data_IF_510792409691
#
_entry.id   IF_510792409691
#
_cell.length_a   1.000
_cell.length_b   1.000
_cell.length_c   1.000
_cell.angle_alpha   90.00
_cell.angle_beta   90.00
_cell.angle_gamma   90.00
#
_symmetry.space_group_name_H-M   'P 1'
#
loop_
_entity.id
_entity.type
_entity.pdbx_description
1 polymer ?
#
# COMPACT_ATOMS: atom_id res chain seq x y z
N UNK A 1 12.38 -18.53 -9.05
CA UNK A 1 10.71 -18.38 -8.69
C UNK A 1 10.70 -17.29 -7.34
N UNK A 2 9.45 -17.11 -7.71
CA UNK A 2 9.02 -15.48 -7.01
C UNK A 2 8.66 -15.87 -5.13
N UNK A 3 9.79 -16.45 -4.69
CA UNK A 3 9.46 -16.85 -3.44
C UNK A 3 8.74 -15.97 -2.27
N UNK A 4 9.17 -15.01 -2.48
CA UNK A 4 8.36 -13.53 -1.61
C UNK A 4 6.99 -13.57 -1.88
N UNK A 5 6.27 -14.09 -3.06
CA UNK A 5 4.97 -14.26 -2.99
C UNK A 5 4.09 -14.80 -2.25
N UNK A 6 4.17 -15.63 -0.98
CA UNK A 6 3.96 -16.48 -0.26
C UNK A 6 4.63 -15.75 1.33
N UNK A 7 5.15 -14.69 1.53
CA UNK A 7 6.15 -14.75 2.89
C UNK A 7 4.64 -14.18 3.62
N UNK A 8 4.57 -14.82 4.63
CA UNK A 8 3.21 -14.86 6.01
C UNK A 8 3.32 -13.06 6.21
N UNK A 9 4.34 -12.30 6.10
CA UNK A 9 4.44 -11.26 6.83
C UNK A 9 3.80 -10.39 5.77
N UNK A 10 3.87 -10.12 4.33
CA UNK A 10 2.81 -9.57 3.86
C UNK A 10 1.36 -9.93 3.26
N UNK A 11 0.86 -11.36 3.84
CA UNK A 11 -0.37 -11.83 3.46
C UNK A 11 -0.69 -11.53 1.95
N UNK A 12 -2.11 -10.88 1.43
CA UNK A 12 -2.76 -10.97 0.46
C UNK A 12 -2.24 -10.04 -0.20
N UNK A 13 -0.85 -8.78 0.29
CA UNK A 13 -1.09 -7.70 0.14
C UNK A 13 0.06 -7.46 -1.06
N UNK A 14 1.55 -8.37 -1.50
CA UNK A 14 1.77 -8.51 -2.70
C UNK A 14 1.00 -9.44 -3.40
N UNK A 15 0.44 -10.05 -3.15
CA UNK A 15 -0.34 -10.65 -4.62
C UNK A 15 -1.22 -10.21 -4.89
N UNK A 16 -2.01 -9.14 -4.62
CA UNK A 16 -2.45 -7.64 -5.06
C UNK A 16 -1.62 -7.52 -6.13
N UNK A 17 -0.92 -6.87 -6.01
CA UNK A 17 0.11 -6.17 -6.38
C UNK A 17 0.49 -6.90 -8.04
N UNK A 18 0.68 -8.51 -7.45
CA UNK A 18 1.16 -9.31 -8.99
C UNK A 18 0.37 -9.39 -9.52
N UNK A 19 -0.94 -9.76 -8.70
CA UNK A 19 -1.88 -10.08 -9.86
C UNK A 19 -3.05 -8.71 -10.89
N UNK A 20 -2.51 -7.31 -10.16
CA UNK A 20 -2.68 -6.50 -10.86
C UNK A 20 -2.03 -5.83 -11.61
N UNK A 21 -0.81 -5.91 -12.02
CA UNK A 21 0.74 -6.26 -12.58
C UNK A 21 1.19 -4.95 -12.30
N UNK A 22 1.03 -4.48 -11.28
CA UNK A 22 1.98 -3.62 -10.72
C UNK A 22 3.20 -3.43 -10.22
N UNK A 23 3.48 -5.01 -10.30
CA UNK A 23 4.98 -5.59 -9.85
C UNK A 23 4.92 -6.73 -10.78
N UNK A 24 6.27 -6.88 -11.04
CA UNK A 24 6.58 -8.13 -11.86
C UNK A 24 6.47 -8.17 -13.38
N UNK A 25 6.34 -9.49 -13.95
CA UNK A 25 6.19 -9.44 -15.34
C UNK A 25 4.27 -8.53 -15.59
N UNK A 26 4.44 -7.74 -16.24
CA UNK A 26 3.39 -6.81 -16.67
C UNK A 26 3.41 -6.42 -17.89
N UNK A 27 2.71 -6.22 -18.71
CA UNK A 27 2.33 -5.08 -19.68
C UNK A 27 2.55 -3.88 -19.58
N UNK A 28 2.92 -2.98 -20.26
CA UNK A 28 2.50 -1.60 -19.78
C UNK A 28 1.41 -0.79 -20.14
N UNK A 29 0.26 -1.80 -21.03
CA UNK A 29 -1.18 -1.20 -21.21
C UNK A 29 -1.29 -1.59 -20.81
N UNK A 30 -1.48 -2.69 -19.75
CA UNK A 30 -2.35 -2.96 -18.32
C UNK A 30 -2.02 -1.83 -17.07
N UNK A 31 -0.78 -1.42 -16.88
CA UNK A 31 -0.57 -0.47 -16.36
C UNK A 31 -1.20 0.86 -16.81
N UNK A 32 -1.01 1.06 -18.58
CA UNK A 32 -1.31 2.66 -18.78
C UNK A 32 -3.16 2.36 -18.43
N UNK A 33 -3.96 1.54 -18.78
CA UNK A 33 -5.20 1.17 -18.57
C UNK A 33 -5.43 1.50 -17.13
N UNK A 34 -5.07 1.12 -16.11
CA UNK A 34 -5.00 1.47 -14.83
C UNK A 34 -4.52 2.35 -14.35
N UNK A 35 -4.01 3.04 -14.84
CA UNK A 35 -3.86 4.58 -14.90
C UNK A 35 -4.49 5.61 -14.90
N UNK A 36 -5.24 5.32 -15.91
CA UNK A 36 -5.95 6.07 -16.97
C UNK A 36 -7.29 6.40 -15.85
N UNK A 37 -8.12 5.63 -15.45
CA UNK A 37 -8.97 6.04 -14.73
C UNK A 37 -8.65 7.31 -13.32
N UNK A 38 -8.01 6.80 -12.48
CA UNK A 38 -6.82 7.91 -11.31
C UNK A 38 -6.71 9.05 -11.83
N UNK A 39 -6.04 9.10 -13.22
CA UNK A 39 -5.15 9.98 -13.67
C UNK A 39 -6.64 11.03 -14.17
N UNK A 40 -7.70 10.56 -14.85
CA UNK A 40 -8.39 11.36 -15.48
C UNK A 40 -9.71 11.77 -14.27
N UNK A 41 -9.62 11.13 -13.44
CA UNK A 41 -10.65 11.40 -12.11
C UNK A 41 -9.69 12.60 -11.01
N UNK A 42 -8.15 12.40 -11.19
CA UNK A 42 -7.70 13.77 -10.35
C UNK A 42 -8.12 15.31 -11.10
N UNK A 43 -7.96 15.03 -12.44
CA UNK A 43 -7.85 16.18 -13.13
C UNK A 43 -9.31 16.97 -13.37
N UNK A 44 -10.54 15.82 -13.18
CA UNK A 44 -11.54 16.14 -12.86
C UNK A 44 -11.82 16.95 -11.67
N UNK A 45 -11.13 16.39 -10.95
CA UNK A 45 -11.21 16.61 -9.23
C UNK A 45 -10.59 18.28 -9.13
N UNK A 46 -9.31 18.39 -9.97
CA UNK A 46 -8.60 19.70 -9.66
C UNK A 46 -9.90 20.96 -10.14
N UNK A 47 -10.64 20.64 -11.34
CA UNK A 47 -11.44 21.63 -12.24
C UNK A 47 -12.84 21.77 -11.20
N UNK A 48 -13.17 20.25 -10.57
CA UNK A 48 -14.23 20.64 -9.38
C UNK A 48 -13.65 21.92 -8.45
N UNK A 49 -12.87 21.40 -8.07
CA UNK A 49 -12.05 22.16 -6.54
C UNK A 49 -11.98 23.86 -7.38
N UNK A 50 -11.50 24.07 -8.46
CA UNK A 50 -11.26 25.39 -9.02
C UNK A 50 -12.41 25.97 -8.83
N UNK A 51 -13.83 25.16 -9.31
CA UNK A 51 -15.43 25.64 -9.44
C UNK A 51 -16.01 25.83 -8.24
N UNK A 52 -15.75 25.51 -6.90
CA UNK A 52 -16.23 25.09 -5.78
C UNK A 52 -15.50 26.27 -4.85
N UNK A 53 -14.38 26.78 -5.27
CA UNK A 53 -12.83 27.22 -4.56
C UNK A 53 -13.58 28.73 -3.95
N UNK A 54 -15.02 29.39 -4.31
CA UNK A 54 -15.54 30.57 -3.60
C UNK A 54 -16.96 30.43 -3.16
N UNK A 55 -17.57 28.84 -2.90
CA UNK A 55 -18.30 28.50 -3.05
C UNK A 55 -18.42 28.27 -0.92
N UNK A 56 -19.45 27.06 -0.87
CA UNK A 56 -19.90 26.43 0.79
C UNK A 56 -18.03 26.05 1.55
N UNK A 57 -17.65 26.61 2.65
CA UNK A 57 -16.60 25.90 3.30
C UNK A 57 -16.54 24.59 3.20
N UNK A 58 -17.34 23.77 3.71
CA UNK A 58 -17.78 22.58 3.87
C UNK A 58 -17.58 21.61 2.29
N UNK A 59 -18.22 22.16 1.32
CA UNK A 59 -17.81 21.77 0.15
C UNK A 59 -16.71 21.87 -0.63
N UNK A 60 -15.90 23.05 -0.44
CA UNK A 60 -14.44 23.14 -0.41
C UNK A 60 -13.10 21.94 0.63
N UNK A 61 -13.71 22.40 1.25
CA UNK A 61 -13.25 21.26 2.18
C UNK A 61 -13.30 19.73 2.30
N UNK A 62 -14.24 19.49 1.83
CA UNK A 62 -14.72 17.88 1.16
C UNK A 62 -13.55 17.68 -0.05
N UNK A 63 -13.96 18.62 -1.03
CA UNK A 63 -13.31 18.49 -2.26
C UNK A 63 -11.69 18.54 -1.94
N UNK A 64 -11.18 19.30 -1.60
CA UNK A 64 -9.59 19.14 -1.10
C UNK A 64 -9.25 17.80 -0.34
N UNK A 65 -10.00 17.65 0.69
CA UNK A 65 -10.33 16.44 1.03
C UNK A 65 -9.63 14.78 -0.07
N UNK A 66 -10.93 14.94 -0.99
CA UNK A 66 -10.88 13.59 -1.99
C UNK A 66 -9.48 14.16 -2.77
N UNK A 67 -9.37 15.45 -3.01
CA UNK A 67 -8.13 15.50 -4.09
C UNK A 67 -7.06 15.05 -3.21
N UNK A 68 -6.54 15.12 -2.18
CA UNK A 68 -5.44 14.83 -1.50
C UNK A 68 -5.54 13.31 -1.65
N UNK A 69 -6.41 12.58 -1.17
CA UNK A 69 -7.17 11.57 -1.10
C UNK A 69 -6.17 10.57 -2.68
N UNK A 70 -7.26 11.38 -3.75
CA UNK A 70 -6.64 10.66 -5.25
C UNK A 70 -5.05 10.80 -5.49
N UNK A 71 -4.39 12.13 -4.82
CA UNK A 71 -3.45 12.49 -5.31
C UNK A 71 -2.40 11.30 -4.47
N UNK A 72 -2.20 10.34 -3.37
CA UNK A 72 -1.72 9.72 -2.27
C UNK A 72 -1.78 8.68 -3.21
N UNK A 73 -3.32 8.11 -3.69
CA UNK A 73 -3.20 7.10 -4.81
C UNK A 73 -2.27 7.30 -6.31
N UNK A 74 -2.52 8.23 -6.96
CA UNK A 74 -1.84 8.51 -8.01
C UNK A 74 -0.22 8.26 -7.74
N UNK A 75 0.86 9.21 -6.54
CA UNK A 75 1.97 8.68 -6.44
C UNK A 75 2.22 7.54 -5.71
N UNK A 76 1.39 6.83 -5.28
CA UNK A 76 1.74 5.24 -4.65
C UNK A 76 1.88 4.55 -6.00
N UNK A 77 0.76 4.91 -6.66
CA UNK A 77 0.77 4.06 -8.04
C UNK A 77 1.73 3.96 -8.62
N UNK A 78 2.36 5.43 -8.98
CA UNK A 78 3.46 5.67 -9.68
C UNK A 78 4.42 5.56 -9.27
N UNK A 79 4.74 5.63 -7.85
CA UNK A 79 6.24 4.91 -7.06
C UNK A 79 6.77 3.17 -7.15
N UNK A 80 5.11 2.41 -6.97
CA UNK A 80 5.15 0.81 -7.42
C UNK A 80 5.66 0.66 -8.52
N UNK A 81 5.00 1.31 -9.66
CA UNK A 81 5.07 1.05 -10.93
C UNK A 81 6.40 1.72 -11.94
N UNK A 82 6.73 2.50 -11.51
CA UNK A 82 8.32 3.51 -11.76
C UNK A 82 9.55 2.76 -11.20
N UNK A 83 9.36 2.15 -9.89
CA UNK A 83 10.65 1.65 -9.55
C UNK A 83 10.25 -0.15 -8.93
N UNK A 84 9.88 -0.52 -9.74
CA UNK A 84 8.89 -2.04 -10.41
C UNK A 84 10.21 -2.98 -9.94
N UNK A 85 11.50 -2.76 -10.42
CA UNK A 85 12.54 -3.54 -10.26
C UNK A 85 13.09 -3.07 -8.47
N UNK A 86 13.51 -2.09 -8.69
CA UNK A 86 13.86 -2.00 -7.05
C UNK A 86 12.77 -2.63 -6.22
N UNK A 87 11.31 -1.98 -5.76
CA UNK A 87 10.65 -2.88 -5.21
C UNK A 87 10.30 -4.35 -5.44
N UNK A 88 10.36 -5.22 -6.45
CA UNK A 88 10.64 -6.65 -6.24
C UNK A 88 12.38 -6.92 -5.71
N UNK A 89 13.24 -6.11 -5.47
CA UNK A 89 14.44 -6.31 -4.72
C UNK A 89 14.22 -6.42 -3.86
N UNK A 90 13.78 -5.26 -2.99
CA UNK A 90 13.01 -4.79 -1.90
C UNK A 90 12.60 -6.31 -0.87
N UNK A 91 11.45 -6.71 -1.63
CA UNK A 91 10.61 -7.72 -1.46
C UNK A 91 10.90 -8.88 -1.39
N UNK A 92 12.33 -9.53 -2.14
CA UNK A 92 13.21 -10.43 -2.15
C UNK A 92 14.40 -10.35 -1.06
N UNK A 93 14.70 -9.24 -0.36
CA UNK A 93 15.72 -9.00 0.60
C UNK A 93 14.94 -9.27 1.21
N UNK A 94 13.50 -9.11 1.72
CA UNK A 94 12.66 -9.32 3.10
C UNK A 94 12.15 -10.65 3.30
N UNK A 95 12.07 -11.33 1.79
CA UNK A 95 11.91 -13.07 2.31
C UNK A 95 13.03 -13.28 2.99
N UNK A 96 14.18 -12.81 2.03
CA UNK A 96 15.74 -13.26 2.78
C UNK A 96 15.64 -13.41 4.38
N UNK A 97 15.90 -12.20 4.28
CA UNK A 97 15.70 -11.79 5.96
C UNK A 97 15.07 -12.32 7.31
N UNK A 98 13.48 -12.61 6.60
CA UNK A 98 12.63 -13.66 7.17
C UNK A 98 12.59 -14.76 7.34
N UNK A 99 13.51 -15.38 6.43
CA UNK A 99 13.59 -16.99 6.78
C UNK A 99 15.37 -16.67 7.62
N UNK A 100 15.96 -15.89 7.23
CA UNK A 100 17.48 -15.96 7.97
C UNK A 100 16.86 -15.79 9.36
N UNK A 101 16.30 -15.10 9.87
CA UNK A 101 15.66 -14.55 11.58
C UNK A 101 14.73 -15.82 11.75
N UNK A 102 14.13 -16.69 11.35
CA UNK A 102 13.36 -17.64 11.21
C UNK A 102 14.25 -18.79 11.80
N UNK A 103 15.26 -19.48 10.97
CA UNK A 103 15.75 -19.94 11.44
C UNK A 103 17.17 -20.34 12.21
N UNK A 104 17.98 -18.69 12.12
CA UNK A 104 19.13 -18.78 12.82
C UNK A 104 19.04 -17.85 14.22
N UNK A 105 18.35 -17.26 14.18
CA UNK A 105 17.71 -15.92 15.49
C UNK A 105 18.04 -16.93 16.94
N UNK A 106 17.57 -16.40 17.96
CA UNK A 106 17.39 -16.52 19.28
C UNK A 106 15.78 -16.64 19.46
N UNK A 107 15.33 -17.79 20.30
CA UNK A 107 13.65 -17.73 20.30
C UNK A 107 13.28 -16.25 20.76
N UNK A 108 13.28 -15.39 21.27
CA UNK A 108 13.27 -13.94 21.63
C UNK A 108 12.87 -13.48 20.69
N UNK A 109 13.62 -12.83 19.41
CA UNK A 109 13.92 -12.86 18.13
C UNK A 109 12.31 -13.59 17.42
N UNK A 110 12.58 -14.69 17.30
CA UNK A 110 11.69 -15.53 16.53
C UNK A 110 10.72 -15.72 17.15
N UNK A 111 10.24 -15.37 18.14
CA UNK A 111 8.59 -15.12 19.17
C UNK A 111 8.41 -13.68 18.36
N UNK A 112 9.03 -12.55 18.12
CA UNK A 112 8.34 -11.19 17.95
C UNK A 112 8.40 -10.79 16.71
N UNK A 113 9.00 -11.84 15.45
CA UNK A 113 8.42 -12.25 14.65
C UNK A 113 6.77 -12.39 14.08
N UNK A 114 6.88 -13.59 14.83
CA UNK A 114 5.62 -14.26 14.68
C UNK A 114 5.01 -13.24 14.97
N UNK A 115 5.14 -12.92 16.39
CA UNK A 115 4.23 -11.56 16.46
C UNK A 115 3.92 -10.52 15.93
N UNK A 116 4.91 -10.11 15.28
CA UNK A 116 4.65 -9.37 13.99
C UNK A 116 4.05 -9.48 13.05
N UNK A 117 4.38 -10.96 12.78
CA UNK A 117 3.61 -11.85 11.22
C UNK A 117 2.06 -11.75 11.54
N UNK A 118 1.77 -12.26 12.86
CA UNK A 118 0.01 -12.49 12.93
C UNK A 118 -0.51 -11.47 13.14
N UNK A 119 -0.18 -9.89 13.94
CA UNK A 119 -0.34 -8.90 14.23
C UNK A 119 -0.68 -7.90 12.36
N UNK A 120 0.46 -8.12 11.79
CA UNK A 120 0.03 -7.15 10.10
C UNK A 120 -0.25 -8.09 9.41
N UNK A 121 -0.45 -9.46 9.40
CA UNK A 121 -1.70 -10.09 8.97
C UNK A 121 -3.76 -9.55 9.65
N UNK A 122 -3.61 -9.65 11.31
CA UNK A 122 -3.95 -9.24 11.50
C UNK A 122 -5.10 -7.51 11.35
N UNK A 123 -3.91 -6.37 11.12
CA UNK A 123 -4.42 -5.56 10.47
C UNK A 123 -4.89 -5.22 9.47
N UNK A 124 -4.54 -6.63 8.27
CA UNK A 124 -3.96 -6.73 6.74
C UNK A 124 -5.92 -6.88 6.87
N UNK A 125 -6.66 -7.80 7.24
CA UNK A 125 -7.77 -8.34 7.66
C UNK A 125 -8.53 -7.46 8.31
N UNK A 126 -8.44 -6.44 8.79
CA UNK A 126 -9.64 -5.49 9.42
C UNK A 126 -9.55 -4.53 8.21
N UNK A 127 -8.13 -3.99 8.07
CA UNK A 127 -8.42 -3.32 7.00
C UNK A 127 -9.01 -3.00 5.69
N UNK A 128 -9.33 -4.66 5.37
CA UNK A 128 -9.83 -4.88 4.08
C UNK A 128 -11.00 -4.96 4.75
N UNK A 129 -11.90 -5.27 5.82
CA UNK A 129 -13.26 -4.97 6.34
C UNK A 129 -13.45 -3.63 6.36
N UNK A 130 -13.16 -2.87 6.95
CA UNK A 130 -13.53 -1.33 7.33
C UNK A 130 -13.26 -0.51 5.70
N UNK A 131 -12.43 -0.75 5.14
CA UNK A 131 -12.59 -0.13 3.18
C UNK A 131 -13.70 -1.04 2.38
N UNK A 132 -13.97 -2.13 2.87
CA UNK A 132 -14.92 -2.80 2.03
C UNK A 132 -16.40 -2.01 2.55
N UNK A 133 -16.28 -1.97 4.27
CA UNK A 133 -18.20 -1.31 4.47
C UNK A 133 -18.06 0.34 4.07
N UNK A 134 -16.67 0.62 3.87
CA UNK A 134 -16.57 2.30 3.84
C UNK A 134 -16.85 2.48 2.34
N UNK A 135 -16.41 1.45 1.25
CA UNK A 135 -17.01 1.18 -0.19
C UNK A 135 -18.31 0.86 -0.11
N UNK A 136 -19.04 0.42 0.39
CA UNK A 136 -20.05 0.15 0.44
C UNK A 136 -21.07 1.27 0.86
N UNK A 137 -20.65 1.75 1.89
CA UNK A 137 -21.16 3.36 2.64
C UNK A 137 -21.44 4.34 1.08
N UNK A 138 -19.97 4.44 0.57
CA UNK A 138 -19.66 5.00 -0.65
C UNK A 138 -20.67 4.77 -1.63
N UNK A 139 -21.24 3.80 -2.38
CA UNK A 139 -21.81 3.37 -2.94
C UNK A 139 -23.37 4.00 -2.42
N UNK A 140 -23.64 3.73 -1.34
CA UNK A 140 -25.28 3.62 -1.51
C UNK A 140 -25.76 5.41 -0.97
N UNK A 141 -24.67 6.16 -0.76
CA UNK A 141 -24.34 7.90 -0.14
C UNK A 141 -24.87 8.28 -1.43
N UNK A 142 -25.00 7.94 -3.06
CA UNK A 142 -25.47 8.88 -3.67
C UNK A 142 -26.77 8.86 -3.98
N UNK A 143 -27.74 7.58 -3.22
CA UNK A 143 -29.01 7.27 -3.57
C UNK A 143 -29.69 7.74 -2.31
N UNK A 144 -28.83 8.25 -1.08
CA UNK A 144 -29.86 9.08 -0.34
C UNK A 144 -30.31 10.53 -0.44
N UNK A 145 -29.88 11.39 -2.00
CA UNK A 145 -29.99 12.31 -2.07
C UNK A 145 -30.94 12.01 -3.23
N UNK A 146 -32.36 13.44 -3.65
CA UNK A 146 -33.08 13.45 -4.26
C UNK A 146 -32.41 13.93 -5.66
N UNK A 147 -31.02 14.87 -5.56
CA UNK A 147 -30.24 14.68 -6.78
C UNK A 147 -29.59 13.79 -7.48
N UNK A 148 -29.18 13.97 -8.47
CA UNK A 148 -28.36 12.89 -8.87
C UNK A 148 -26.80 13.33 -8.55
N UNK A 149 -26.10 12.81 -7.17
CA UNK A 149 -24.73 12.31 -7.09
C UNK A 149 -24.20 11.52 -7.55
N UNK A 150 -22.46 11.63 -7.40
CA UNK A 150 -21.80 10.31 -7.84
C UNK A 150 -20.75 9.87 -6.53
N UNK A 151 -20.32 8.85 -6.61
CA UNK A 151 -19.66 8.44 -5.48
C UNK A 151 -18.30 9.77 -5.24
N UNK A 152 -18.08 9.85 -6.35
CA UNK A 152 -16.92 10.63 -5.68
C UNK A 152 -17.60 12.26 -7.00
N UNK A 153 -17.64 13.27 -7.10
CA UNK A 153 -18.56 14.53 -7.56
C UNK A 153 -16.68 14.80 -8.44
N UNK A 154 -16.78 14.64 -8.92
CA UNK A 154 -15.97 15.02 -10.59
C UNK A 154 -16.59 16.23 -11.65
N UNK A 155 -16.12 17.35 -11.85
CA UNK A 155 -16.35 17.89 -12.93
C UNK A 155 -16.03 17.50 -14.14
N UNK A 156 -16.70 16.96 -15.60
CA UNK A 156 -16.16 16.57 -16.66
C UNK A 156 -16.53 18.25 -17.71
N UNK A 157 -15.58 18.56 -18.30
CA UNK A 157 -15.28 19.58 -19.14
C UNK A 157 -16.21 19.63 -20.58
N UNK A 158 -16.41 18.42 -21.09
CA UNK A 158 -17.18 18.94 -22.23
C UNK A 158 -18.94 18.33 -22.07
N UNK A 159 -19.31 17.80 -21.43
CA UNK A 159 -21.23 17.18 -21.41
C UNK A 159 -21.22 17.21 -19.66
N UNK A 160 -22.30 16.93 -19.36
CA UNK A 160 -23.22 17.54 -18.35
C UNK A 160 -23.28 15.81 -17.98
N UNK A 161 -22.32 15.21 -17.01
CA UNK A 161 -22.38 13.50 -16.31
C UNK A 161 -23.14 13.77 -15.39
N UNK A 162 -24.54 14.39 -15.47
CA UNK A 162 -25.42 13.98 -14.41
C UNK A 162 -26.89 13.82 -15.44
N UNK A 163 -26.89 14.07 -16.63
CA UNK A 163 -27.54 13.91 -17.46
C UNK A 163 -27.62 12.44 -17.76
N UNK A 164 -28.75 11.88 -18.13
CA UNK A 164 -29.05 10.53 -18.45
C UNK A 164 -28.60 10.43 -20.06
N UNK A 165 -27.72 9.56 -20.98
CA UNK A 165 -27.66 8.53 -20.07
C UNK A 165 -26.22 8.26 -19.82
N UNK A 166 -25.12 9.66 -19.32
CA UNK A 166 -23.91 9.55 -18.89
C UNK A 166 -23.63 9.28 -17.56
N UNK A 167 -24.61 9.95 -16.48
CA UNK A 167 -24.43 9.24 -14.96
C UNK A 167 -24.85 8.31 -14.58
N UNK A 168 -25.71 7.50 -15.34
CA UNK A 168 -25.26 5.72 -15.18
C UNK A 168 -24.01 5.17 -15.75
N UNK A 169 -23.62 5.39 -16.88
CA UNK A 169 -22.18 4.92 -17.35
C UNK A 169 -20.98 5.32 -16.47
N UNK A 170 -20.95 6.58 -16.21
CA UNK A 170 -19.89 7.48 -15.23
C UNK A 170 -19.92 7.01 -13.33
N UNK A 171 -20.87 6.59 -13.01
CA UNK A 171 -21.48 6.18 -11.87
C UNK A 171 -21.03 4.52 -11.78
N UNK A 172 -21.37 3.76 -12.95
CA UNK A 172 -20.53 2.15 -13.01
C UNK A 172 -19.19 2.28 -13.26
N UNK A 173 -18.63 3.17 -13.81
CA UNK A 173 -17.43 3.33 -14.23
C UNK A 173 -16.72 4.04 -12.60
N UNK A 174 -16.93 4.71 -11.94
CA UNK A 174 -16.50 4.84 -10.59
C UNK A 174 -16.95 4.00 -9.90
N UNK A 175 -17.89 3.10 -9.53
CA UNK A 175 -18.04 1.89 -9.11
C UNK A 175 -17.19 0.83 -9.34
N UNK A 176 -17.18 0.27 -10.74
CA UNK A 176 -16.25 -0.75 -10.74
C UNK A 176 -14.80 -0.73 -11.25
N UNK A 177 -14.62 0.43 -11.44
CA UNK A 177 -13.20 0.76 -11.86
C UNK A 177 -12.46 1.81 -10.98
N UNK A 178 -13.02 2.82 -10.27
CA UNK A 178 -12.37 3.84 -9.74
C UNK A 178 -12.11 3.26 -8.31
N UNK A 179 -13.09 2.71 -7.54
CA UNK A 179 -13.42 2.30 -6.01
C UNK A 179 -12.12 1.23 -5.59
N UNK A 180 -12.81 -0.04 -6.88
CA UNK A 180 -11.87 -0.78 -6.67
C UNK A 180 -10.51 -0.95 -7.09
N UNK A 181 -10.10 0.26 -8.11
CA UNK A 181 -8.54 0.41 -8.16
C UNK A 181 -7.89 1.59 -6.86
N UNK A 182 -9.08 2.38 -6.25
CA UNK A 182 -8.22 2.76 -4.92
C UNK A 182 -8.16 1.86 -3.94
N UNK A 183 -9.43 0.69 -3.29
CA UNK A 183 -8.94 -0.49 -2.56
C UNK A 183 -7.40 -0.91 -2.66
N UNK A 184 -7.67 -1.40 -3.91
CA UNK A 184 -6.66 -2.42 -4.26
C UNK A 184 -5.07 -1.95 -4.64
N UNK A 185 -4.58 -0.69 -4.74
CA UNK A 185 -3.66 -0.05 -4.83
C UNK A 185 -3.40 0.73 -3.42
N UNK A 186 -4.24 1.30 -2.84
CA UNK A 186 -3.97 2.31 -1.70
C UNK A 186 -3.68 1.31 -0.51
N UNK A 187 -4.49 0.32 -0.27
CA UNK A 187 -4.31 -0.57 0.83
C UNK A 187 -3.23 -1.28 0.46
N UNK A 188 -3.09 -2.21 -0.15
CA UNK A 188 -2.06 -3.35 0.03
C UNK A 188 -0.48 -2.22 0.03
N UNK A 189 -0.77 -0.57 -0.34
CA UNK A 189 0.86 0.13 -0.67
C UNK A 189 0.74 -0.05 0.94
N UNK A 190 0.14 0.55 1.51
CA UNK A 190 -0.29 1.14 2.46
C UNK A 190 0.38 0.10 3.52
N UNK A 191 -0.11 -0.85 3.65
CA UNK A 191 -0.25 -2.24 4.28
C UNK A 191 1.19 -2.76 4.31
N UNK A 192 1.80 -2.82 3.42
CA UNK A 192 3.32 -3.26 2.51
C UNK A 192 4.36 -2.56 3.15
N UNK A 193 4.08 -0.99 3.31
CA UNK A 193 4.67 -0.12 4.12
C UNK A 193 5.01 -0.51 5.46
N UNK A 194 3.85 -0.09 6.40
CA UNK A 194 3.81 0.12 8.01
C UNK A 194 4.56 -1.78 8.09
N UNK A 195 3.76 -2.67 7.29
CA UNK A 195 4.50 -4.31 7.45
C UNK A 195 6.07 -4.29 7.75
N UNK A 196 6.67 -3.44 6.44
CA UNK A 196 7.84 -3.42 6.44
C UNK A 196 8.61 -2.34 7.57
N UNK A 197 8.43 -1.40 7.92
CA UNK A 197 9.07 -0.89 8.67
C UNK A 197 8.76 -1.54 10.64
N UNK A 198 7.55 -2.36 10.59
CA UNK A 198 7.42 -3.48 11.79
C UNK A 198 8.33 -3.94 11.79
N UNK A 199 8.73 -5.11 10.53
CA UNK A 199 9.93 -5.70 10.52
C UNK A 199 11.01 -5.04 10.92
N UNK A 200 11.79 -3.96 10.24
CA UNK A 200 12.79 -3.56 10.53
C UNK A 200 12.86 -3.40 12.13
N UNK A 201 11.66 -3.40 13.01
CA UNK A 201 11.78 -3.31 14.28
C UNK A 201 12.33 -4.88 14.68
N UNK A 202 12.34 -5.65 14.17
CA UNK A 202 12.66 -7.38 14.23
C UNK A 202 14.01 -7.29 13.82
N UNK A 203 14.70 -7.05 12.91
CA UNK A 203 15.92 -6.49 12.42
C UNK A 203 16.56 -5.90 13.44
N UNK A 204 16.19 -5.21 14.13
CA UNK A 204 17.27 -4.33 14.56
C UNK A 204 17.01 -4.95 16.19
N UNK A 205 16.31 -5.44 16.57
CA UNK A 205 16.00 -6.53 17.96
C UNK A 205 16.80 -7.72 17.62
N UNK A 206 16.80 -8.23 16.63
CA UNK A 206 17.74 -9.25 16.37
C UNK A 206 19.20 -8.70 16.05
N UNK A 207 19.60 -7.75 15.69
CA UNK A 207 21.06 -7.07 15.76
C UNK A 207 21.53 -7.04 17.60
N UNK A 208 20.66 -6.69 18.07
CA UNK A 208 21.03 -5.98 19.53
C UNK A 208 20.85 -7.72 20.25
N UNK A 209 20.36 -8.17 20.17
CA UNK A 209 20.36 -9.70 20.86
C UNK A 209 21.90 -9.95 20.51
N UNK A 210 22.16 -10.19 19.18
CA UNK A 210 23.26 -11.02 18.94
C UNK A 210 24.37 -9.71 19.50
N UNK A 211 24.23 -8.72 19.62
CA UNK A 211 25.58 -7.63 20.36
C UNK A 211 25.66 -8.15 21.84
N UNK A 212 24.58 -8.74 22.27
CA UNK A 212 24.46 -8.97 23.83
C UNK A 212 24.79 -10.43 24.10
N UNK A 213 24.98 -11.25 23.57
CA UNK A 213 25.74 -12.56 23.71
C UNK A 213 26.26 -12.51 23.15
N UNK A 214 27.58 -11.73 22.69
CA UNK A 214 29.21 -11.51 22.17
C UNK A 214 29.60 -11.15 23.81
N UNK A 215 29.20 -10.64 24.47
CA UNK A 215 29.45 -10.05 25.73
C UNK A 215 29.89 -11.25 26.73
N UNK A 216 29.69 -12.52 26.27
CA UNK A 216 29.79 -13.52 27.39
C UNK A 216 30.33 -14.74 26.38
N UNK A 217 31.41 -14.69 25.50
CA UNK A 217 31.97 -15.40 24.98
C UNK A 217 33.19 -15.45 25.00
N UNK A 218 33.99 -16.21 24.57
CA UNK A 218 35.58 -15.81 24.96
C UNK A 218 35.99 -15.02 24.12
N UNK A 219 37.17 -14.22 24.51
CA UNK A 219 37.65 -12.97 23.66
C UNK A 219 38.23 -13.38 21.92
N UNK A 220 38.28 -14.63 21.18
CA UNK A 220 38.74 -15.15 20.64
C UNK A 220 37.63 -15.12 19.20
N UNK A 221 36.22 -15.74 20.09
CA UNK A 221 34.70 -15.98 19.58
C UNK A 221 34.30 -14.17 19.72
N UNK A 222 34.72 -13.65 20.50
CA UNK A 222 33.87 -12.31 20.62
C UNK A 222 34.50 -11.23 19.46
N UNK A 223 35.76 -11.69 19.00
CA UNK A 223 36.25 -10.46 18.48
C UNK A 223 35.46 -11.02 16.77
N UNK A 224 35.45 -12.34 16.44
CA UNK A 224 34.44 -13.03 14.97
C UNK A 224 33.38 -12.19 15.56
N UNK A 225 32.37 -12.56 16.28
CA UNK A 225 31.15 -12.33 16.29
C UNK A 225 30.72 -10.75 16.20
N UNK A 226 31.97 -10.12 16.77
CA UNK A 226 31.78 -8.30 16.65
C UNK A 226 31.53 -8.24 14.81
N UNK A 227 32.63 -8.82 14.56
CA UNK A 227 32.90 -8.48 13.07
C UNK A 227 31.32 -8.83 12.22
N UNK A 228 30.85 -10.26 12.37
CA UNK A 228 29.91 -10.84 11.94
C UNK A 228 28.35 -9.30 12.03
N UNK A 229 28.41 -9.09 13.67
CA UNK A 229 27.55 -8.44 14.04
C UNK A 229 27.72 -7.21 13.00
N UNK A 230 28.94 -6.08 12.68
CA UNK A 230 29.44 -4.92 12.22
C UNK A 230 28.49 -5.38 10.54
N UNK A 231 29.13 -6.44 9.67
CA UNK A 231 28.69 -7.17 8.73
C UNK A 231 26.93 -6.92 8.43
N UNK A 232 26.42 -7.73 9.79
CA UNK A 232 25.11 -7.50 9.57
C UNK A 232 24.67 -6.41 9.77
N UNK A 233 24.88 -4.94 10.24
CA UNK A 233 24.53 -3.84 10.64
C UNK A 233 24.78 -2.97 8.87
N UNK A 234 26.04 -3.35 8.41
CA UNK A 234 26.08 -2.41 7.40
C UNK A 234 25.10 -3.37 5.95
N UNK A 235 24.62 -4.33 6.30
CA UNK A 235 23.62 -5.20 5.53
C UNK A 235 22.33 -4.73 5.49
N UNK A 236 21.82 -3.79 6.55
CA UNK A 236 20.86 -3.03 7.47
C UNK A 236 20.98 -1.73 6.77
N UNK A 237 21.79 -0.76 6.63
CA UNK A 237 21.72 0.39 6.08
C UNK A 237 21.83 0.90 4.73
N UNK A 238 22.50 -0.27 4.04
CA UNK A 238 22.86 -0.56 2.54
C UNK A 238 21.66 -1.00 1.69
#
# INVERSE_FOLDING_TARGET
MQNYKNLPLYSVNVKIFLQLGLIGRSTRTKQILLAFVPVATYLGQIINLYKTWGGDIGETGMNFYMLAHITHCLVRFLMVVRNNKRFMCFLQSIDRWYKDIELNSDAEVVHMLQDVTTHTQKLTRIGFYTITIGALCSYIYPFSFEERKFILDIHYIFFDAKQTPFYEFFFLLQALVLVPTFIFVYLPFTNIFLTSLKFGEVILMDLRTKLRNISKQNEATQLREFKECLLYHEKIIS
#
